data_IF_050703821615
#
_entry.id   IF_050703821615
#
_cell.length_a   1.000
_cell.length_b   1.000
_cell.length_c   1.000
_cell.angle_alpha   90.00
_cell.angle_beta   90.00
_cell.angle_gamma   90.00
#
_symmetry.space_group_name_H-M   'P 1'
#
loop_
_entity.id
_entity.type
_entity.pdbx_description
1 polymer ?
#
# COMPACT_ATOMS: atom_id res chain seq x y z
N UNK A 1 -8.55 -21.71 -0.39
CA UNK A 1 -9.07 -21.15 0.55
C UNK A 1 -8.43 -20.00 0.76
N UNK A 2 -8.93 -18.84 0.95
CA UNK A 2 -8.54 -17.70 1.25
C UNK A 2 -7.74 -17.56 3.07
N UNK A 3 -6.14 -17.39 3.28
CA UNK A 3 -5.58 -17.50 4.48
C UNK A 3 -6.12 -16.36 5.19
N UNK A 4 -6.43 -15.21 4.57
CA UNK A 4 -6.57 -14.06 5.54
C UNK A 4 -8.57 -13.76 4.87
N UNK A 5 -9.19 -13.06 5.90
CA UNK A 5 -10.39 -13.12 6.11
C UNK A 5 -10.22 -11.49 6.58
N UNK A 6 -11.34 -10.42 5.88
CA UNK A 6 -11.26 -9.17 6.81
C UNK A 6 -12.64 -8.70 7.10
N UNK A 7 -12.71 -9.08 8.49
CA UNK A 7 -13.95 -8.80 9.20
C UNK A 7 -13.94 -7.07 9.55
N UNK A 8 -15.31 -6.25 9.42
CA UNK A 8 -15.88 -5.00 10.37
C UNK A 8 -16.36 -5.45 11.72
N UNK A 9 -16.24 -4.66 12.40
CA UNK A 9 -16.98 -5.50 13.79
C UNK A 9 -17.54 -4.02 13.87
N UNK A 10 -18.93 -4.01 14.40
CA UNK A 10 -19.76 -3.30 14.54
C UNK A 10 -19.44 -2.33 15.46
N UNK A 11 -19.82 -0.92 15.88
CA UNK A 11 -19.51 0.44 16.68
C UNK A 11 -19.43 -0.43 18.14
N UNK A 12 -20.37 -0.83 18.56
CA UNK A 12 -21.22 -1.46 19.49
C UNK A 12 -20.73 -2.29 19.96
N UNK A 13 -19.66 -3.44 19.20
CA UNK A 13 -19.86 -4.65 19.58
C UNK A 13 -18.63 -4.56 20.82
N UNK A 14 -18.73 -5.09 22.27
CA UNK A 14 -18.41 -4.99 23.31
C UNK A 14 -17.97 -6.23 23.29
N UNK A 15 -16.81 -7.30 22.39
CA UNK A 15 -16.52 -8.06 22.13
C UNK A 15 -15.79 -8.18 21.81
N UNK A 16 -15.22 -6.91 21.00
CA UNK A 16 -13.78 -6.52 20.03
C UNK A 16 -12.97 -6.07 21.24
N UNK A 17 -11.81 -6.75 21.05
CA UNK A 17 -10.79 -5.90 21.73
C UNK A 17 -9.29 -5.44 20.62
N UNK A 18 -9.33 -4.41 19.97
CA UNK A 18 -8.09 -4.03 19.35
C UNK A 18 -7.04 -4.72 19.67
N UNK A 19 -6.62 -4.54 21.13
CA UNK A 19 -5.49 -5.56 21.67
C UNK A 19 -5.37 -6.78 21.53
N UNK A 20 -6.12 -7.40 20.85
CA UNK A 20 -6.47 -9.18 21.33
C UNK A 20 -5.38 -9.34 20.00
N UNK A 21 -4.59 -10.08 20.29
CA UNK A 21 -3.23 -10.80 19.86
C UNK A 21 -3.84 -12.00 18.81
N UNK A 22 -5.37 -12.62 18.70
CA UNK A 22 -6.18 -13.18 17.40
C UNK A 22 -6.22 -12.42 16.21
N UNK A 23 -6.35 -11.06 15.86
CA UNK A 23 -6.57 -10.07 15.04
C UNK A 23 -5.59 -8.93 14.78
N UNK A 24 -5.50 -8.79 13.56
CA UNK A 24 -4.05 -8.11 12.85
C UNK A 24 -5.57 -7.26 12.99
N UNK A 25 -5.06 -5.92 13.77
CA UNK A 25 -5.94 -4.60 13.05
C UNK A 25 -5.80 -3.25 12.64
N UNK A 26 -6.67 -2.93 12.03
CA UNK A 26 -5.92 -1.41 10.89
C UNK A 26 -7.29 -0.41 11.73
N UNK A 27 -6.45 0.49 12.32
CA UNK A 27 -7.06 1.95 13.45
C UNK A 27 -6.73 3.07 12.84
N UNK A 28 -8.31 3.71 12.94
CA UNK A 28 -7.82 4.94 12.40
C UNK A 28 -7.83 5.74 14.30
N UNK A 29 -6.67 6.70 13.69
CA UNK A 29 -6.31 7.45 15.11
C UNK A 29 -6.32 8.86 14.71
N UNK A 30 -7.69 9.68 15.46
CA UNK A 30 -7.51 11.25 15.27
C UNK A 30 -6.27 11.96 15.35
N UNK A 31 -4.90 11.81 15.51
CA UNK A 31 -4.61 12.33 16.24
C UNK A 31 -3.56 12.98 15.18
N UNK A 32 -3.06 14.53 14.96
CA UNK A 32 -2.19 15.22 14.42
C UNK A 32 -0.54 14.85 14.68
N UNK A 33 -0.24 13.78 14.67
CA UNK A 33 1.14 13.59 15.07
C UNK A 33 1.92 13.37 13.55
N UNK A 34 2.78 14.03 13.47
CA UNK A 34 3.40 14.07 11.82
C UNK A 34 4.56 12.96 11.22
N UNK A 35 4.20 11.63 11.92
CA UNK A 35 4.84 10.55 11.69
C UNK A 35 4.05 9.49 11.64
N UNK A 36 4.11 8.86 9.73
CA UNK A 36 3.47 7.41 9.80
C UNK A 36 4.47 6.40 10.62
N UNK A 37 3.98 5.74 11.15
CA UNK A 37 4.15 4.66 11.68
C UNK A 37 3.16 3.61 11.29
N UNK A 38 3.56 2.28 10.67
CA UNK A 38 3.20 0.87 10.72
C UNK A 38 3.04 0.74 12.26
N UNK A 39 1.99 -0.07 12.50
CA UNK A 39 2.03 -0.04 14.49
C UNK A 39 3.09 -1.15 14.48
N UNK A 40 3.18 -1.16 15.72
CA UNK A 40 3.88 -1.94 16.26
C UNK A 40 3.49 -3.42 15.85
N UNK A 41 4.72 -4.56 15.32
CA UNK A 41 4.40 -5.90 15.27
C UNK A 41 5.43 -6.70 15.84
N UNK A 42 4.94 -7.59 16.35
CA UNK A 42 5.94 -8.44 17.23
C UNK A 42 6.13 -9.66 16.50
N UNK A 43 7.10 -10.07 16.48
CA UNK A 43 7.85 -10.93 16.10
C UNK A 43 8.53 -12.51 17.34
N UNK A 44 8.36 -13.30 16.51
CA UNK A 44 9.09 -14.03 17.68
C UNK A 44 10.04 -14.86 17.27
N UNK A 45 11.44 -14.32 17.60
CA UNK A 45 12.81 -13.97 17.01
C UNK A 45 13.28 -15.26 16.72
N UNK A 46 12.50 -16.60 17.56
CA UNK A 46 13.32 -18.06 17.10
C UNK A 46 12.38 -18.70 16.15
N UNK A 47 11.67 -18.29 15.39
CA UNK A 47 10.83 -18.42 14.30
C UNK A 47 10.44 -17.55 12.93
N UNK A 48 10.62 -16.14 13.24
CA UNK A 48 10.40 -15.30 12.57
C UNK A 48 8.69 -14.69 12.01
N UNK A 49 8.15 -15.70 12.62
CA UNK A 49 6.59 -15.45 12.87
C UNK A 49 5.78 -14.24 13.76
N UNK A 50 5.48 -13.32 12.64
CA UNK A 50 4.65 -12.33 13.27
C UNK A 50 3.36 -12.75 13.77
N UNK A 51 3.51 -12.45 15.45
CA UNK A 51 2.37 -12.75 16.49
C UNK A 51 1.16 -11.99 16.66
N UNK A 52 1.55 -10.68 16.09
CA UNK A 52 0.93 -9.45 16.29
C UNK A 52 0.95 -8.50 15.49
N UNK A 53 0.47 -7.58 14.54
CA UNK A 53 0.63 -6.25 13.87
C UNK A 53 -0.39 -5.85 13.81
N UNK A 54 -0.57 -3.85 13.74
CA UNK A 54 -1.95 -3.27 13.79
C UNK A 54 -1.26 -2.41 12.72
N UNK A 55 -2.06 -1.64 11.57
CA UNK A 55 -1.46 -0.31 11.36
C UNK A 55 -2.65 0.25 11.52
N UNK A 56 -1.85 1.84 12.07
CA UNK A 56 -2.48 3.13 12.56
C UNK A 56 -2.76 4.03 11.42
N UNK A 57 -3.69 4.62 11.08
CA UNK A 57 -4.18 5.43 9.87
C UNK A 57 -4.19 6.83 10.87
N UNK A 58 -3.42 7.68 11.07
CA UNK A 58 -3.49 9.14 11.43
C UNK A 58 -3.82 9.93 10.57
N UNK A 59 -4.55 10.96 11.32
CA UNK A 59 -5.32 11.64 10.56
C UNK A 59 -4.37 12.61 9.04
N UNK A 60 -3.01 13.17 10.15
CA UNK A 60 -2.34 13.93 8.85
C UNK A 60 -1.72 13.03 7.85
N UNK A 61 -2.21 11.63 7.76
CA UNK A 61 -1.92 10.89 6.75
C UNK A 61 -2.83 11.34 5.28
N UNK A 62 -4.04 11.65 5.42
CA UNK A 62 -4.65 12.31 4.82
C UNK A 62 -4.50 13.28 3.98
N UNK A 63 -4.11 14.19 4.83
CA UNK A 63 -2.87 15.59 4.35
C UNK A 63 -1.55 15.42 3.43
N UNK A 64 -0.76 14.35 3.66
CA UNK A 64 0.15 13.84 3.25
C UNK A 64 -0.21 13.05 1.21
N UNK A 65 -1.09 12.27 1.60
CA UNK A 65 -1.93 11.60 0.36
C UNK A 65 -1.63 12.72 -0.28
N UNK A 66 -2.67 13.57 -0.14
CA UNK A 66 -3.14 14.81 -0.79
C UNK A 66 -2.23 15.92 -1.34
N UNK A 67 -1.06 16.01 -0.61
CA UNK A 67 -0.02 17.15 -0.95
C UNK A 67 0.81 16.46 -1.76
N UNK A 68 1.44 14.80 -1.35
CA UNK A 68 2.13 14.05 -2.47
C UNK A 68 1.81 13.71 -3.53
N UNK A 69 0.27 13.57 -3.84
CA UNK A 69 -0.50 13.52 -5.11
C UNK A 69 -0.39 15.01 -6.23
N UNK A 70 -0.76 16.10 -5.37
CA UNK A 70 -0.44 16.82 -5.68
C UNK A 70 0.35 17.33 -6.59
N UNK A 71 1.88 17.41 -5.52
CA UNK A 71 2.94 17.58 -5.98
C UNK A 71 3.65 16.71 -7.08
N UNK A 72 3.43 15.59 -7.27
CA UNK A 72 3.46 14.89 -7.89
C UNK A 72 3.02 14.71 -9.49
N UNK A 73 1.69 14.98 -9.03
CA UNK A 73 0.85 14.41 -10.60
C UNK A 73 -0.20 15.59 -11.04
N UNK A 74 -0.01 16.86 -10.40
CA UNK A 74 -0.98 18.03 -10.56
C UNK A 74 -0.74 18.55 -12.29
N UNK A 75 0.60 18.50 -12.77
CA UNK A 75 0.77 18.65 -14.14
C UNK A 75 -0.31 18.32 -15.07
N UNK A 76 -0.65 16.96 -14.99
CA UNK A 76 -1.39 15.93 -15.68
C UNK A 76 -2.77 15.37 -15.16
N UNK A 77 -3.12 15.37 -13.69
CA UNK A 77 -4.25 15.25 -13.03
C UNK A 77 -4.72 16.74 -12.65
N UNK A 78 -5.68 16.70 -13.49
CA UNK A 78 -6.86 18.04 -13.17
C UNK A 78 -7.52 17.53 -11.85
N UNK A 79 -8.20 16.37 -11.20
CA UNK A 79 -8.72 16.76 -9.89
C UNK A 79 -8.05 17.02 -8.69
N UNK A 80 -6.65 17.10 -8.82
CA UNK A 80 -6.14 17.11 -7.76
C UNK A 80 -4.97 18.91 -7.62
N UNK A 81 -5.57 19.47 -8.84
CA UNK A 81 -4.99 20.90 -8.81
C UNK A 81 -5.82 22.03 -7.71
N UNK A 82 -7.17 21.37 -7.58
CA UNK A 82 -7.36 22.73 -6.35
C UNK A 82 -7.19 22.25 -5.20
N UNK A 83 -6.11 21.64 -4.51
CA UNK A 83 -5.71 20.92 -2.98
C UNK A 83 -7.09 20.65 -2.40
N UNK A 84 -8.20 20.19 -2.92
CA UNK A 84 -9.33 19.78 -2.24
C UNK A 84 -9.67 18.33 -2.76
N UNK A 85 -9.02 17.38 -2.67
CA UNK A 85 -9.16 16.36 -3.21
C UNK A 85 -10.69 15.73 -2.97
N UNK A 86 -11.40 14.97 -4.02
CA UNK A 86 -12.10 14.35 -3.80
C UNK A 86 -12.10 13.12 -3.25
N UNK A 87 -13.41 12.32 -2.56
CA UNK A 87 -12.73 12.08 -1.31
C UNK A 87 -12.88 9.99 -1.93
N UNK A 88 -13.12 10.15 -3.34
CA UNK A 88 -12.75 8.72 -3.73
C UNK A 88 -11.08 8.85 -4.01
N UNK A 89 -10.45 10.02 -4.51
CA UNK A 89 -8.66 10.08 -4.38
C UNK A 89 -8.14 9.66 -3.94
N UNK A 90 -8.95 10.37 -1.77
CA UNK A 90 -8.21 9.84 -1.10
C UNK A 90 -8.44 8.05 -0.88
N UNK A 91 -9.31 7.73 -0.97
CA UNK A 91 -9.55 6.10 -1.19
C UNK A 91 -8.57 5.47 -1.64
N UNK A 92 -8.60 5.84 -3.34
CA UNK A 92 -7.36 5.46 -3.84
C UNK A 92 -5.85 5.33 -3.13
N UNK A 93 -5.46 7.17 -2.47
CA UNK A 93 -4.21 6.42 -1.96
C UNK A 93 -3.94 5.80 -0.57
N UNK A 94 -4.81 5.61 0.08
CA UNK A 94 -5.10 5.28 1.28
C UNK A 94 -4.97 3.64 0.84
N UNK A 95 -5.44 3.08 0.09
CA UNK A 95 -6.04 1.75 -0.48
C UNK A 95 -4.07 1.31 -1.05
N UNK A 96 -3.78 2.25 -1.92
CA UNK A 96 -2.47 1.61 -2.08
C UNK A 96 -1.48 1.86 -1.06
N UNK A 97 -1.67 2.50 0.18
CA UNK A 97 -0.61 2.52 1.33
C UNK A 97 -1.09 1.38 2.55
N UNK A 98 -2.52 1.14 2.57
CA UNK A 98 -2.54 0.05 3.59
C UNK A 98 -2.23 -1.21 2.94
N UNK A 99 -2.11 -1.36 1.39
CA UNK A 99 -1.55 -2.87 1.02
C UNK A 99 -0.21 -2.53 1.38
N UNK A 100 0.47 -1.80 0.89
CA UNK A 100 1.82 -1.31 1.21
C UNK A 100 2.25 -2.15 3.23
N UNK A 101 1.37 -1.23 4.16
CA UNK A 101 2.13 -1.87 4.85
C UNK A 101 1.11 -3.40 5.44
N UNK A 102 0.24 -4.06 4.60
CA UNK A 102 -0.20 -5.13 5.03
C UNK A 102 0.69 -5.94 4.54
N UNK A 103 2.18 -5.31 3.22
CA UNK A 103 2.84 -6.50 3.09
C UNK A 103 4.06 -6.60 4.20
N UNK A 104 4.34 -5.43 5.12
CA UNK A 104 4.79 -5.61 6.43
C UNK A 104 4.39 -6.51 7.01
N UNK A 105 2.77 -6.43 7.65
CA UNK A 105 2.64 -7.47 8.44
C UNK A 105 3.17 -8.97 7.88
N UNK A 106 3.26 -8.99 6.77
CA UNK A 106 3.20 -10.43 5.74
C UNK A 106 4.60 -10.54 6.01
N UNK A 107 5.32 -10.02 7.00
CA UNK A 107 6.97 -9.55 6.61
C UNK A 107 7.91 -9.78 5.61
N UNK A 108 7.05 -8.68 4.52
CA UNK A 108 7.83 -8.03 3.80
C UNK A 108 9.01 -6.57 4.09
N UNK A 109 10.01 -6.53 3.42
CA UNK A 109 10.82 -5.54 3.88
C UNK A 109 10.68 -4.74 2.59
N UNK A 110 11.36 -3.67 2.39
CA UNK A 110 11.20 -2.61 1.15
C UNK A 110 12.09 -3.17 0.12
N UNK A 111 11.38 -2.94 -1.04
CA UNK A 111 11.10 -3.17 -2.27
C UNK A 111 11.98 -2.15 -3.26
N UNK A 112 13.28 -1.37 -2.60
CA UNK A 112 13.23 -0.11 -3.36
C UNK A 112 14.09 -0.22 -4.53
N UNK A 113 14.96 -1.48 -5.28
CA UNK A 113 15.51 -1.88 -6.53
C UNK A 113 14.15 -1.66 -7.63
N UNK A 114 12.75 -1.83 -7.00
CA UNK A 114 11.46 -1.96 -7.82
C UNK A 114 11.49 -0.49 -8.62
N UNK A 115 12.03 0.88 -7.74
CA UNK A 115 12.06 2.04 -8.47
C UNK A 115 12.70 1.90 -9.77
N UNK A 116 13.55 1.16 -10.02
CA UNK A 116 14.79 1.16 -11.21
C UNK A 116 14.27 0.40 -12.27
N UNK A 117 13.00 -0.29 -12.09
CA UNK A 117 12.88 -1.44 -13.06
C UNK A 117 11.84 -1.19 -14.29
N UNK A 118 11.37 -0.08 -14.50
CA UNK A 118 10.30 0.31 -15.84
C UNK A 118 10.74 1.28 -16.62
N UNK A 119 11.20 1.44 -17.03
CA UNK A 119 11.54 2.30 -17.80
C UNK A 119 10.70 3.32 -18.28
N UNK A 120 11.26 4.96 -18.04
CA UNK A 120 11.11 6.42 -17.98
C UNK A 120 9.18 6.28 -19.23
N UNK A 121 9.58 5.75 -20.33
CA UNK A 121 9.20 5.92 -21.67
C UNK A 121 7.76 4.94 -21.39
N UNK A 122 8.22 3.73 -20.12
CA UNK A 122 6.67 2.80 -20.33
C UNK A 122 6.30 3.08 -19.40
N UNK A 123 6.32 4.07 -18.46
CA UNK A 123 5.59 4.82 -17.22
C UNK A 123 4.70 6.07 -17.88
N UNK A 124 4.69 6.48 -19.19
CA UNK A 124 4.02 7.31 -19.74
C UNK A 124 3.53 6.64 -20.59
N UNK A 125 3.48 4.79 -20.75
CA UNK A 125 2.39 4.34 -21.76
C UNK A 125 1.37 3.98 -20.95
N UNK A 126 -0.10 4.19 -21.56
CA UNK A 126 -1.29 4.10 -20.99
C UNK A 126 -1.52 2.46 -21.22
N UNK A 127 -0.97 1.70 -22.13
CA UNK A 127 -0.72 0.14 -22.53
C UNK A 127 -0.33 -0.70 -21.23
N UNK A 128 1.16 -0.02 -20.83
CA UNK A 128 1.76 -0.35 -20.19
C UNK A 128 1.65 -0.59 -18.48
N UNK A 129 0.94 0.47 -18.02
CA UNK A 129 0.84 1.25 -16.55
C UNK A 129 -0.32 0.59 -16.22
N UNK A 130 -1.52 0.52 -17.43
CA UNK A 130 -2.79 -0.22 -16.95
C UNK A 130 -2.46 -1.77 -17.38
N UNK A 131 -1.26 -2.20 -17.84
CA UNK A 131 -1.62 -4.12 -17.58
C UNK A 131 -0.38 -3.86 -16.47
N UNK A 132 0.68 -3.50 -16.06
CA UNK A 132 1.44 -3.81 -15.46
C UNK A 132 1.62 -2.75 -14.08
N UNK A 133 1.13 -1.70 -13.98
CA UNK A 133 1.27 -0.55 -13.10
C UNK A 133 2.36 -0.03 -13.06
N UNK A 134 2.48 1.08 -11.66
CA UNK A 134 3.87 2.23 -12.29
C UNK A 134 4.98 1.76 -11.52
N UNK A 135 5.10 0.37 -10.53
CA UNK A 135 5.84 -0.47 -10.14
C UNK A 135 5.60 -1.76 -10.04
N UNK A 136 6.89 -2.53 -10.17
CA UNK A 136 6.76 -4.07 -9.78
C UNK A 136 6.30 -4.64 -8.42
N UNK A 137 6.73 -3.72 -7.49
CA UNK A 137 6.01 -4.02 -6.42
C UNK A 137 5.39 -2.69 -5.55
N UNK A 138 4.38 -3.18 -4.63
CA UNK A 138 3.95 -2.43 -3.45
C UNK A 138 4.77 -2.26 -2.54
N UNK A 139 5.81 -2.87 -1.93
CA UNK A 139 6.75 -3.05 -1.39
C UNK A 139 7.85 -1.86 -1.67
N UNK A 140 7.99 -0.98 -3.13
CA UNK A 140 8.65 -0.15 -3.13
C UNK A 140 8.44 1.35 -2.34
N UNK A 141 9.18 1.96 -1.86
CA UNK A 141 8.82 3.27 -1.22
C UNK A 141 8.54 4.30 -2.48
N UNK A 142 8.44 4.21 -3.72
CA UNK A 142 7.83 5.14 -4.76
C UNK A 142 6.53 5.82 -4.29
N UNK A 143 5.99 7.02 -5.27
CA UNK A 143 4.92 7.76 -4.93
C UNK A 143 4.73 7.28 -6.35
N UNK A 144 3.62 8.64 -6.80
CA UNK A 144 2.74 8.91 -7.53
C UNK A 144 3.78 9.12 -9.01
N UNK A 145 2.89 8.33 -10.03
CA UNK A 145 3.61 8.33 -11.49
C UNK A 145 3.94 9.74 -11.43
N UNK A 146 5.09 10.39 -11.35
CA UNK A 146 5.91 11.77 -11.33
C UNK A 146 6.21 12.24 -12.79
N UNK A 147 6.40 11.16 -13.37
CA UNK A 147 7.40 11.01 -14.83
C UNK A 147 6.18 11.42 -15.87
N UNK A 148 4.63 11.12 -15.98
CA UNK A 148 3.53 11.27 -16.97
C UNK A 148 3.63 12.62 -16.82
N UNK A 149 3.43 13.03 -18.40
CA UNK A 149 3.62 14.28 -18.81
C UNK A 149 1.71 15.08 -19.41
N UNK A 150 1.84 16.65 -19.16
CA UNK A 150 0.79 16.49 -19.99
C UNK A 150 0.09 16.31 -21.26
N UNK A 151 -0.38 15.52 -21.89
CA UNK A 151 -1.24 15.06 -22.65
C UNK A 151 -0.43 13.71 -22.38
N UNK A 152 -0.21 12.99 -21.56
CA UNK A 152 0.00 11.69 -22.01
C UNK A 152 -1.26 10.91 -20.95
N UNK A 153 -2.81 10.78 -22.18
CA UNK A 153 -3.89 10.29 -21.53
C UNK A 153 -4.41 9.11 -21.20
N UNK A 154 -4.93 8.79 -20.36
CA UNK A 154 -5.41 7.45 -19.74
C UNK A 154 -4.19 6.43 -18.95
N UNK A 155 -3.04 7.36 -18.57
CA UNK A 155 -2.03 6.24 -17.72
C UNK A 155 -1.94 6.36 -16.49
N UNK A 156 -1.90 5.16 -15.88
CA UNK A 156 -2.06 5.08 -14.83
C UNK A 156 -0.87 5.90 -13.61
N UNK A 157 -1.41 6.53 -12.58
CA UNK A 157 -0.81 7.73 -11.61
C UNK A 157 -0.50 7.12 -9.96
N UNK A 158 -0.95 6.44 -10.23
CA UNK A 158 -1.27 5.93 -8.59
C UNK A 158 -0.70 4.26 -8.47
N UNK A 159 0.29 4.10 -7.58
CA UNK A 159 0.15 2.64 -7.34
C UNK A 159 -0.94 1.57 -6.17
N UNK A 160 -1.44 1.30 -6.96
CA UNK A 160 -2.65 0.64 -6.32
C UNK A 160 -2.83 -0.88 -6.50
N UNK A 161 -2.23 -1.79 -7.03
CA UNK A 161 -1.79 -2.97 -7.62
C UNK A 161 -0.52 -3.38 -6.99
N UNK A 162 -0.99 -4.81 -6.57
CA UNK A 162 0.33 -5.58 -6.71
C UNK A 162 0.87 -5.83 -8.31
N UNK A 163 2.40 -5.81 -7.58
CA UNK A 163 3.45 -5.87 -9.02
C UNK A 163 4.01 -7.26 -9.20
N UNK A 164 4.69 -7.33 -10.26
CA UNK A 164 5.07 -8.95 -10.50
C UNK A 164 5.78 -9.62 -9.98
N UNK A 165 6.46 -8.31 -9.20
CA UNK A 165 7.83 -8.73 -7.89
C UNK A 165 7.29 -9.02 -6.47
N UNK A 166 5.75 -8.60 -6.59
CA UNK A 166 4.94 -9.00 -5.19
C UNK A 166 4.64 -10.34 -5.23
N UNK A 167 3.90 -10.75 -6.46
CA UNK A 167 3.29 -12.27 -6.79
C UNK A 167 4.45 -13.04 -6.60
N UNK A 168 5.66 -12.77 -6.99
CA UNK A 168 7.14 -13.75 -6.71
C UNK A 168 7.61 -14.06 -5.61
N UNK A 169 7.39 -12.90 -4.82
CA UNK A 169 7.49 -12.63 -3.49
C UNK A 169 7.00 -13.56 -2.74
N UNK A 170 5.57 -13.45 -2.61
CA UNK A 170 4.54 -14.06 -1.98
C UNK A 170 4.70 -15.51 -2.20
N UNK A 171 4.73 -16.13 -3.65
CA UNK A 171 4.84 -17.71 -4.42
C UNK A 171 6.08 -17.97 -3.42
N UNK A 172 7.65 -17.61 -3.03
CA UNK A 172 8.50 -17.75 -2.69
C UNK A 172 8.80 -18.08 -1.18
N UNK A 173 7.54 -17.19 -0.27
CA UNK A 173 7.37 -16.60 1.28
C UNK A 173 6.45 -17.99 1.57
N UNK A 174 5.70 -18.17 1.19
CA UNK A 174 4.47 -18.63 1.47
C UNK A 174 3.71 -20.12 0.60
N UNK A 175 4.48 -20.53 -0.68
CA UNK A 175 4.04 -21.75 -0.92
C UNK A 175 4.27 -23.18 -0.33
N UNK A 176 3.78 -23.79 -0.23
CA UNK A 176 4.48 -24.95 0.79
C UNK A 176 5.38 -25.63 -0.08
N UNK A 177 6.38 -26.41 0.49
CA UNK A 177 7.40 -27.14 -0.39
C UNK A 177 6.92 -28.58 -0.23
N UNK A 178 6.44 -28.88 -0.96
CA UNK A 178 6.02 -30.20 -0.81
C UNK A 178 7.48 -31.24 -0.84
N UNK A 179 7.73 -32.37 -0.29
CA UNK A 179 9.22 -33.35 -0.29
C UNK A 179 8.59 -33.82 -1.64
N UNK A 180 9.52 -33.21 -2.59
CA UNK A 180 9.82 -34.19 -3.61
C UNK A 180 11.03 -35.23 -3.40
N UNK A 181 9.97 -36.31 -3.58
CA UNK A 181 10.80 -37.15 -3.71
C UNK A 181 11.68 -38.10 -4.64
#
# INVERSE_FOLDING_TARGET
>A
KNVLQVKTFPVNDSTFDPDNMKFLCIRYAPIGVGNFKTGPHWIDPRSGQVINASIEIFHDMLRRINLKRFVQTASCDEAVRTMKLPLEKYGEGLKGMIVHEVGHILGFGHNLPASHAYPTDSLRSATFTQKYGITPSIMDNMGYNYVAQPGDKDVVLIPERLGVADYHTVKVAYQPIFDVK
#
